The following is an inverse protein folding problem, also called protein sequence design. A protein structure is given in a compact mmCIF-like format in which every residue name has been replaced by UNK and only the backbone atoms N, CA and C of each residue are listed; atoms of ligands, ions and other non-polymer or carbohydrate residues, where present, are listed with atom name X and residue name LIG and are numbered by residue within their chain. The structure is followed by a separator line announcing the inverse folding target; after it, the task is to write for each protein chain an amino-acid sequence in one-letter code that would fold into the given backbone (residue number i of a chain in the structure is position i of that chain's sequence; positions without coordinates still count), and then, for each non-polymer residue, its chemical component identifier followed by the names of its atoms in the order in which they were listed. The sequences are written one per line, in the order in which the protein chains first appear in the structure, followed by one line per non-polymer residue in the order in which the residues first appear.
data_IF_774014509918
#
_entry.id   IF_774014509918
#
_cell.length_a   1.000
_cell.length_b   1.000
_cell.length_c   1.000
_cell.angle_alpha   90.00
_cell.angle_beta   90.00
_cell.angle_gamma   90.00
#
_symmetry.space_group_name_H-M   'P 1'
#
loop_
_entity.id
_entity.type
_entity.pdbx_description
1 polymer ?
#
# COMPACT_ATOMS: atom_id res chain seq x y z
N UNK A 1 22.11 -28.66 -14.11
CA UNK A 1 21.90 -27.41 -13.48
C UNK A 1 22.20 -26.17 -14.50
N UNK A 2 21.49 -25.19 -15.02
CA UNK A 2 21.95 -24.21 -15.90
C UNK A 2 22.37 -23.00 -14.86
N UNK A 3 23.66 -22.40 -15.30
CA UNK A 3 24.48 -21.33 -14.72
C UNK A 3 23.87 -20.01 -15.73
N UNK A 4 23.16 -19.26 -15.64
CA UNK A 4 22.63 -17.99 -15.81
C UNK A 4 23.80 -16.68 -15.65
N UNK A 5 24.95 -16.88 -16.58
CA UNK A 5 25.46 -15.45 -15.98
C UNK A 5 25.13 -14.08 -16.92
N UNK A 6 24.39 -13.54 -16.10
CA UNK A 6 24.16 -11.95 -16.68
C UNK A 6 25.36 -10.72 -16.64
N UNK A 7 26.43 -11.41 -17.27
CA UNK A 7 27.34 -10.12 -17.34
C UNK A 7 27.01 -9.61 -18.93
N UNK A 8 26.51 -8.12 -18.82
CA UNK A 8 26.16 -7.71 -19.86
C UNK A 8 27.51 -7.61 -20.84
N UNK A 9 27.34 -7.72 -22.55
CA UNK A 9 28.23 -7.20 -22.96
C UNK A 9 28.61 -5.67 -22.62
N UNK A 10 30.28 -5.78 -23.26
CA UNK A 10 30.61 -4.86 -22.58
C UNK A 10 30.68 -3.92 -24.22
N UNK A 11 30.37 -2.49 -24.08
CA UNK A 11 30.94 -1.66 -25.13
C UNK A 11 31.62 -1.89 -25.94
N UNK A 12 31.99 -1.85 -27.48
CA UNK A 12 33.00 -2.08 -28.32
C UNK A 12 33.46 -0.34 -28.07
N UNK A 13 32.58 0.79 -28.26
CA UNK A 13 33.58 1.96 -27.97
C UNK A 13 32.43 2.88 -27.34
N UNK A 14 32.85 3.57 -26.36
CA UNK A 14 32.16 5.16 -25.92
C UNK A 14 30.62 5.54 -26.62
N UNK A 15 30.51 5.81 -27.95
CA UNK A 15 30.24 6.25 -28.69
C UNK A 15 29.29 5.52 -29.15
N UNK A 16 28.82 4.11 -29.53
CA UNK A 16 27.92 3.43 -29.24
C UNK A 16 27.14 3.71 -27.98
N UNK A 17 27.19 3.87 -27.00
CA UNK A 17 26.93 4.10 -25.79
C UNK A 17 25.47 5.36 -25.71
N UNK A 18 26.65 6.18 -26.23
CA UNK A 18 25.45 7.96 -25.96
C UNK A 18 24.48 7.20 -27.39
N UNK A 19 24.62 6.47 -28.56
CA UNK A 19 23.97 6.75 -30.06
C UNK A 19 22.47 5.99 -29.18
N UNK A 20 22.44 5.04 -28.27
CA UNK A 20 21.23 4.57 -27.67
C UNK A 20 20.57 5.25 -26.87
N UNK A 21 21.08 6.53 -25.91
CA UNK A 21 20.28 6.92 -25.37
C UNK A 21 19.66 8.21 -25.91
N UNK A 22 19.60 8.19 -27.15
CA UNK A 22 18.85 9.21 -27.99
C UNK A 22 17.87 8.85 -28.77
N UNK A 23 17.51 7.24 -28.65
CA UNK A 23 15.97 6.96 -29.33
C UNK A 23 15.12 6.67 -27.95
N UNK A 24 14.66 7.78 -27.08
CA UNK A 24 13.19 7.35 -26.71
C UNK A 24 12.24 7.38 -27.53
N UNK A 25 12.07 6.42 -27.69
CA UNK A 25 10.62 5.76 -28.60
C UNK A 25 9.19 7.23 -27.63
N UNK A 26 8.79 7.99 -28.47
CA UNK A 26 7.90 9.30 -28.39
C UNK A 26 6.15 8.29 -28.23
N UNK A 27 5.47 8.80 -27.30
CA UNK A 27 4.45 7.65 -26.98
C UNK A 27 3.34 7.71 -27.98
N UNK A 28 2.54 6.74 -28.56
CA UNK A 28 1.68 6.70 -29.62
C UNK A 28 0.42 6.97 -28.81
N UNK A 29 -0.38 8.14 -29.53
CA UNK A 29 -2.02 8.38 -28.88
C UNK A 29 -2.86 7.10 -30.08
N UNK A 30 -3.15 5.99 -29.63
CA UNK A 30 -4.26 5.57 -30.31
C UNK A 30 -5.16 4.53 -29.40
N UNK A 31 -5.97 4.47 -28.62
CA UNK A 31 -7.74 4.29 -29.36
C UNK A 31 -8.87 3.79 -28.41
N UNK A 32 -10.03 4.46 -28.71
CA UNK A 32 -11.18 4.67 -27.97
C UNK A 32 -11.66 3.73 -28.36
N UNK A 33 -11.86 2.66 -27.32
CA UNK A 33 -13.21 1.33 -27.82
C UNK A 33 -13.99 1.57 -26.49
N UNK A 34 -15.02 2.49 -26.72
CA UNK A 34 -16.58 2.63 -26.23
C UNK A 34 -17.18 0.99 -26.51
N UNK A 35 -16.82 0.17 -25.20
CA UNK A 35 -17.88 -0.59 -25.17
C UNK A 35 -19.03 -0.20 -24.31
N UNK A 36 -20.28 -0.45 -25.48
CA UNK A 36 -21.33 -1.07 -24.98
C UNK A 36 -22.05 -1.08 -23.81
N UNK A 37 -23.15 0.00 -23.80
CA UNK A 37 -24.24 -0.55 -22.34
C UNK A 37 -25.01 -1.49 -23.25
N UNK A 38 -25.16 -2.41 -22.20
CA UNK A 38 -26.04 -3.03 -21.75
C UNK A 38 -27.33 -2.88 -21.01
N UNK A 39 -28.81 -2.93 -20.92
CA UNK A 39 -29.42 -2.24 -19.85
C UNK A 39 -29.80 -3.68 -19.15
N UNK A 40 -29.40 -3.52 -17.92
CA UNK A 40 -29.57 -4.75 -17.36
C UNK A 40 -31.07 -4.24 -16.36
N UNK A 41 -31.66 -4.93 -16.63
CA UNK A 41 -33.94 -4.71 -16.30
C UNK A 41 -33.74 -4.40 -14.72
N UNK A 42 -34.64 -3.77 -14.31
CA UNK A 42 -35.10 -3.29 -13.04
C UNK A 42 -35.77 -4.20 -12.54
N UNK A 43 -35.28 -5.27 -11.58
CA UNK A 43 -36.05 -6.17 -10.47
C UNK A 43 -36.99 -5.15 -9.54
N UNK A 44 -38.17 -4.97 -8.66
CA UNK A 44 -38.27 -4.20 -7.82
C UNK A 44 -37.87 -5.04 -6.39
N UNK A 45 -37.65 -4.07 -5.52
CA UNK A 45 -38.11 -4.30 -3.48
C UNK A 45 -37.70 -6.01 -3.50
N UNK A 46 -36.73 -5.36 -2.25
CA UNK A 46 -37.03 -5.94 -1.32
C UNK A 46 -36.33 -5.14 0.02
N UNK A 47 -37.02 -4.89 0.85
CA UNK A 47 -36.81 -4.26 2.20
C UNK A 47 -36.23 -3.77 2.71
N UNK A 48 -36.39 -2.09 2.73
CA UNK A 48 -35.67 -1.81 3.77
C UNK A 48 -35.93 -2.05 5.31
N UNK A 49 -35.17 -2.97 5.59
CA UNK A 49 -34.82 -3.57 7.09
C UNK A 49 -33.69 -2.85 7.52
N UNK A 50 -33.92 -2.07 8.64
CA UNK A 50 -33.05 -0.82 9.21
C UNK A 50 -32.14 -1.59 9.28
N UNK A 51 -31.09 -0.87 8.21
CA UNK A 51 -29.51 -1.26 8.30
C UNK A 51 -28.94 -0.83 9.00
N UNK A 52 -29.15 -1.49 10.52
CA UNK A 52 -27.78 -1.36 11.66
C UNK A 52 -26.59 -0.73 11.12
N UNK A 53 -26.10 0.29 10.74
CA UNK A 53 -24.86 1.02 10.23
C UNK A 53 -24.12 0.11 10.71
N UNK A 54 -23.68 -1.03 10.06
CA UNK A 54 -22.40 -2.27 10.01
C UNK A 54 -21.29 -0.64 9.60
N UNK A 55 -20.66 -1.35 11.37
CA UNK A 55 -19.32 -0.73 11.57
C UNK A 55 -18.18 -0.46 9.32
N UNK A 56 -17.48 0.51 9.27
CA UNK A 56 -17.01 0.83 7.83
C UNK A 56 -16.19 -0.41 8.00
N UNK A 57 -15.65 -1.48 9.04
CA UNK A 57 -14.83 -2.10 9.16
C UNK A 57 -14.99 -3.51 9.66
N UNK A 58 -16.36 -3.99 8.89
CA UNK A 58 -16.81 -5.38 9.93
C UNK A 58 -16.79 -6.30 8.49
N UNK A 59 -16.17 -5.57 7.40
CA UNK A 59 -15.79 -6.55 6.66
C UNK A 59 -14.32 -6.71 6.06
N UNK A 60 -13.53 -6.18 7.00
CA UNK A 60 -12.55 -6.70 6.28
C UNK A 60 -11.55 -7.21 7.57
N UNK A 61 -10.28 -7.75 6.80
CA UNK A 61 -9.72 -9.33 7.80
C UNK A 61 -8.54 -8.51 8.52
N UNK A 62 -9.20 -8.42 10.07
CA UNK A 62 -7.75 -7.77 10.64
C UNK A 62 -6.42 -8.20 10.54
N UNK A 63 -6.02 -9.31 9.85
CA UNK A 63 -4.59 -10.24 9.50
C UNK A 63 -4.50 -10.21 8.18
N UNK A 64 -4.83 -9.66 7.31
CA UNK A 64 -4.09 -9.04 5.94
C UNK A 64 -3.67 -8.52 6.26
N UNK A 65 -2.23 -8.67 5.10
CA UNK A 65 -1.29 -7.98 4.93
C UNK A 65 -1.35 -6.29 4.84
N UNK A 66 -0.37 -5.89 5.36
CA UNK A 66 -0.40 -4.13 5.39
C UNK A 66 -0.10 -3.84 4.12
N UNK A 67 -1.21 -2.52 3.72
CA UNK A 67 -1.34 -1.78 2.13
C UNK A 67 -0.81 -1.06 2.26
N UNK A 68 -1.19 0.14 3.06
CA UNK A 68 -1.29 1.43 3.01
C UNK A 68 -0.39 1.97 4.43
N UNK A 69 0.25 3.40 4.47
CA UNK A 69 0.83 3.97 5.34
C UNK A 69 0.16 4.80 5.88
N UNK A 70 0.75 4.66 7.39
CA UNK A 70 0.29 6.04 8.26
C UNK A 70 1.22 6.89 8.30
N UNK A 71 1.37 7.78 8.17
CA UNK A 71 2.50 8.87 9.06
C UNK A 71 2.30 9.58 9.95
N UNK A 72 3.28 9.23 11.12
CA UNK A 72 2.81 10.53 12.42
C UNK A 72 3.36 11.40 12.57
N UNK A 73 3.29 12.69 12.67
CA UNK A 73 4.17 13.56 13.57
C UNK A 73 4.48 13.80 14.97
N UNK A 74 5.47 14.04 14.89
CA UNK A 74 6.33 13.82 16.75
C UNK A 74 6.79 14.94 17.15
N UNK A 75 6.71 15.31 18.02
CA UNK A 75 7.59 16.76 18.67
C UNK A 75 8.97 15.45 18.81
N UNK A 76 10.38 16.51 19.27
CA UNK A 76 11.56 15.47 19.69
C UNK A 76 11.15 14.59 20.83
N UNK A 77 10.15 15.38 22.35
CA UNK A 77 10.20 14.61 23.31
C UNK A 77 9.58 13.56 23.27
N UNK A 78 8.53 13.53 21.95
CA UNK A 78 7.63 11.53 21.72
C UNK A 78 9.04 11.14 21.20
N UNK A 79 9.28 11.43 20.13
CA UNK A 79 10.60 10.55 19.43
C UNK A 79 11.37 10.47 20.41
N UNK A 80 12.51 10.74 21.48
CA UNK A 80 13.02 10.50 22.06
C UNK A 80 12.79 8.94 23.16
N UNK A 81 11.42 9.16 23.65
CA UNK A 81 10.53 8.50 24.18
C UNK A 81 10.27 7.03 23.45
N UNK A 82 10.74 6.52 22.33
CA UNK A 82 10.12 5.91 21.27
C UNK A 82 11.17 5.74 20.98
N UNK A 83 12.70 5.70 21.03
CA UNK A 83 13.92 5.69 20.40
C UNK A 83 14.23 4.85 22.16
N UNK A 84 13.89 5.48 23.29
CA UNK A 84 14.50 5.08 24.23
C UNK A 84 13.81 3.51 24.45
N UNK A 85 12.35 3.29 24.45
CA UNK A 85 11.66 2.13 23.95
C UNK A 85 11.93 1.02 23.07
N UNK A 86 12.32 1.37 21.73
CA UNK A 86 13.30 0.60 20.78
C UNK A 86 14.75 -0.24 21.48
N UNK A 87 15.67 0.92 22.08
CA UNK A 87 16.44 0.75 22.91
C UNK A 87 16.65 -0.58 24.27
N UNK A 88 15.56 -0.57 24.63
CA UNK A 88 15.13 -1.70 25.65
C UNK A 88 15.06 -2.99 24.86
N UNK A 89 14.02 -3.17 23.78
CA UNK A 89 13.22 -4.51 23.62
C UNK A 89 14.09 -4.63 22.19
N UNK A 90 15.28 -5.82 22.02
CA UNK A 90 16.51 -6.07 21.21
C UNK A 90 15.81 -6.14 19.99
N UNK A 91 14.31 -6.66 19.56
CA UNK A 91 14.11 -6.95 18.20
C UNK A 91 12.85 -6.24 18.26
N UNK A 92 12.40 -4.69 18.41
CA UNK A 92 11.99 -3.94 18.34
C UNK A 92 11.70 -2.86 17.48
N UNK A 93 11.51 -2.25 16.62
CA UNK A 93 11.68 -0.82 15.82
C UNK A 93 10.58 -0.52 16.17
N UNK A 94 10.67 1.08 16.04
CA UNK A 94 9.92 2.11 16.73
C UNK A 94 8.39 2.26 16.20
N UNK A 95 8.26 1.51 14.73
CA UNK A 95 7.41 1.32 14.49
C UNK A 95 6.58 0.24 14.68
N UNK A 96 6.99 -0.80 14.98
CA UNK A 96 6.59 -2.01 15.55
C UNK A 96 6.13 -1.80 16.97
N UNK A 97 6.47 -0.87 17.76
CA UNK A 97 6.34 -0.20 18.96
C UNK A 97 4.89 0.57 18.71
N UNK A 98 4.75 1.11 18.16
CA UNK A 98 3.70 2.08 17.68
C UNK A 98 2.67 1.55 17.59
N UNK A 99 3.04 -0.21 16.58
CA UNK A 99 1.94 -0.72 16.60
C UNK A 99 1.29 -1.57 17.39
N UNK A 100 1.84 -2.20 18.39
CA UNK A 100 1.79 -2.47 19.63
C UNK A 100 1.28 -2.22 20.20
N UNK A 101 1.19 -0.89 20.54
CA UNK A 101 0.38 -0.08 22.05
C UNK A 101 -0.76 0.83 21.07
N UNK A 102 -0.71 1.26 19.66
CA UNK A 102 -1.67 2.16 18.99
C UNK A 102 -3.06 1.35 18.86
N UNK A 103 -2.68 0.35 17.91
CA UNK A 103 -3.77 -0.36 17.30
C UNK A 103 -4.50 -1.04 18.44
N UNK A 104 -4.59 -1.77 19.42
CA UNK A 104 -5.16 -2.28 20.69
C UNK A 104 -5.84 -1.47 21.14
N UNK A 105 -5.48 0.14 21.51
CA UNK A 105 -5.93 1.08 22.48
C UNK A 105 -6.98 1.70 21.15
N UNK A 106 -6.56 1.84 20.12
CA UNK A 106 -7.71 2.59 19.09
C UNK A 106 -8.99 1.43 19.03
N UNK A 107 -8.66 -0.04 19.03
CA UNK A 107 -9.92 -1.32 19.09
C UNK A 107 -10.52 -0.83 20.87
N UNK A 108 -9.62 -0.51 21.47
CA UNK A 108 -10.39 -0.29 23.03
C UNK A 108 -11.78 0.99 22.85
N UNK A 109 -10.95 1.96 22.64
CA UNK A 109 -11.78 3.18 22.42
C UNK A 109 -13.24 2.81 21.86
N UNK A 110 -13.36 1.84 20.65
CA UNK A 110 -14.47 1.55 19.73
C UNK A 110 -15.50 0.85 20.15
N UNK A 111 -14.58 0.10 21.73
CA UNK A 111 -15.81 -1.21 22.44
C UNK A 111 -16.25 -0.10 23.55
N UNK A 112 -15.71 0.61 24.34
CA UNK A 112 -16.07 1.61 25.52
C UNK A 112 -17.42 2.41 24.89
N UNK A 113 -17.85 2.78 24.18
CA UNK A 113 -19.45 3.51 23.83
C UNK A 113 -20.00 2.60 23.17
#
# INVERSE_FOLDING_TARGET
MASFSRKPPAPSNAQDFIAAADHLPTPEPALTAEAELQPKKKEPRSQASARQKRRPWEGLDPKATPKNVFNLRLNDYHLAILRHLAEQDEDASMQRICKKILLPEIERRIQTK
#
